data_IF_516299676581
#
_entry.id   IF_516299676581
#
_cell.length_a   1.000
_cell.length_b   1.000
_cell.length_c   1.000
_cell.angle_alpha   90.00
_cell.angle_beta   90.00
_cell.angle_gamma   90.00
#
_symmetry.space_group_name_H-M   'P 1'
#
loop_
_entity.id
_entity.type
_entity.pdbx_description
1 polymer ?
#
# COMPACT_ATOMS: atom_id res chain seq x y z
N UNK A 1 34.64 -43.80 -64.38
CA UNK A 1 34.91 -44.87 -62.96
C UNK A 1 34.90 -43.88 -61.64
N UNK A 2 34.54 -44.71 -60.84
CA UNK A 2 34.38 -44.67 -59.11
C UNK A 2 34.71 -43.36 -59.21
N UNK A 3 33.89 -42.77 -58.14
CA UNK A 3 33.74 -42.86 -56.97
C UNK A 3 32.73 -42.51 -56.29
N UNK A 4 31.98 -43.36 -55.23
CA UNK A 4 30.66 -42.55 -54.39
C UNK A 4 31.63 -43.52 -53.07
N UNK A 5 31.32 -42.80 -51.95
CA UNK A 5 30.82 -42.43 -50.65
C UNK A 5 31.24 -41.80 -49.65
N UNK A 6 31.09 -41.73 -48.35
CA UNK A 6 29.98 -40.63 -47.86
C UNK A 6 30.89 -39.53 -47.22
N UNK A 7 30.35 -38.52 -46.66
CA UNK A 7 30.23 -38.05 -44.85
C UNK A 7 28.97 -37.28 -44.80
N UNK A 8 28.63 -37.78 -43.45
CA UNK A 8 27.31 -37.48 -42.58
C UNK A 8 27.90 -36.03 -42.46
N UNK A 9 26.61 -35.23 -42.70
CA UNK A 9 26.72 -33.73 -41.68
C UNK A 9 25.32 -33.77 -40.98
N UNK A 10 25.76 -33.96 -39.96
CA UNK A 10 24.66 -33.20 -38.84
C UNK A 10 23.67 -32.62 -38.91
N UNK A 11 22.52 -32.60 -38.86
CA UNK A 11 20.84 -32.36 -38.50
C UNK A 11 21.36 -31.73 -36.75
N UNK A 12 20.47 -30.62 -35.98
CA UNK A 12 18.99 -29.90 -36.71
C UNK A 12 18.90 -28.75 -35.67
N UNK A 13 18.13 -28.12 -36.29
CA UNK A 13 17.01 -26.92 -35.59
C UNK A 13 17.89 -25.57 -35.32
N UNK A 14 18.06 -24.80 -36.44
CA UNK A 14 17.82 -23.38 -36.15
C UNK A 14 15.99 -23.76 -36.80
N UNK A 15 15.24 -23.25 -36.17
CA UNK A 15 13.95 -22.95 -36.43
C UNK A 15 13.07 -22.45 -34.96
N UNK A 16 12.51 -21.01 -35.53
CA UNK A 16 11.55 -20.77 -35.08
C UNK A 16 11.19 -19.93 -33.42
N UNK A 17 11.84 -18.88 -33.24
CA UNK A 17 11.97 -17.81 -32.46
C UNK A 17 11.54 -16.32 -33.37
N UNK A 18 10.18 -16.20 -34.14
CA UNK A 18 10.05 -15.02 -34.73
C UNK A 18 8.82 -15.27 -35.33
N UNK A 19 8.11 -15.30 -34.23
CA UNK A 19 6.29 -15.14 -34.72
C UNK A 19 6.05 -14.74 -33.39
N UNK A 20 6.37 -13.58 -32.38
CA UNK A 20 5.30 -12.32 -31.74
C UNK A 20 4.45 -12.54 -32.78
N UNK A 21 3.51 -12.85 -32.53
CA UNK A 21 2.05 -12.30 -32.77
C UNK A 21 1.63 -11.06 -32.65
N UNK A 22 2.48 -9.78 -33.29
CA UNK A 22 1.40 -8.37 -33.26
C UNK A 22 0.02 -9.28 -32.87
N UNK A 23 -0.78 -9.12 -32.14
CA UNK A 23 -2.62 -9.26 -32.16
C UNK A 23 -2.53 -7.71 -32.30
N UNK A 24 -2.76 -7.33 -34.02
CA UNK A 24 -3.29 -6.52 -34.41
C UNK A 24 -4.63 -6.14 -33.71
N UNK A 25 -5.35 -5.59 -32.67
CA UNK A 25 -6.17 -5.05 -32.24
C UNK A 25 -6.47 -4.55 -33.89
N UNK A 26 -7.58 -4.92 -34.13
CA UNK A 26 -8.39 -4.94 -35.06
C UNK A 26 -9.22 -3.07 -34.67
N UNK A 27 -8.62 -2.12 -35.14
CA UNK A 27 -8.83 -0.81 -34.76
C UNK A 27 -10.33 -0.16 -34.56
N UNK A 28 -11.30 -0.81 -33.63
CA UNK A 28 -12.71 -0.88 -33.96
C UNK A 28 -13.03 0.80 -34.05
N UNK A 29 -13.33 0.50 -35.28
CA UNK A 29 -13.85 1.99 -36.07
C UNK A 29 -15.11 2.28 -35.12
N UNK A 30 -15.18 3.60 -34.26
CA UNK A 30 -16.36 3.55 -33.28
C UNK A 30 -17.57 4.41 -34.82
N UNK A 31 -18.49 3.82 -34.48
CA UNK A 31 -19.50 4.66 -35.16
C UNK A 31 -19.55 5.97 -35.29
N UNK A 32 -19.50 6.55 -36.33
CA UNK A 32 -19.21 7.92 -36.41
C UNK A 32 -19.72 8.96 -35.97
N UNK A 33 -21.06 8.43 -35.58
CA UNK A 33 -21.80 9.57 -34.53
C UNK A 33 -21.85 8.40 -33.19
N UNK A 34 -21.46 8.71 -32.42
CA UNK A 34 -21.47 8.46 -30.86
C UNK A 34 -22.77 8.79 -30.46
N UNK A 35 -23.88 8.31 -29.73
CA UNK A 35 -25.13 9.10 -28.87
C UNK A 35 -24.61 10.26 -28.07
N UNK A 36 -25.04 11.11 -27.85
CA UNK A 36 -24.46 12.87 -27.25
C UNK A 36 -24.00 12.50 -26.23
N UNK A 37 -23.66 12.65 -25.35
CA UNK A 37 -23.19 12.38 -23.89
C UNK A 37 -24.28 13.58 -23.25
N UNK A 38 -24.66 12.33 -21.85
CA UNK A 38 -25.33 13.39 -20.96
C UNK A 38 -25.28 14.29 -20.75
N UNK A 39 -25.82 14.93 -20.26
CA UNK A 39 -26.00 16.54 -18.90
C UNK A 39 -25.19 15.62 -18.28
N UNK A 40 -23.71 17.11 -17.61
CA UNK A 40 -23.09 16.76 -16.86
C UNK A 40 -24.07 16.47 -15.54
N UNK A 41 -23.66 15.24 -14.79
CA UNK A 41 -23.79 15.74 -13.37
C UNK A 41 -23.61 16.41 -12.10
N UNK A 42 -23.56 17.60 -11.77
CA UNK A 42 -22.80 18.08 -10.43
C UNK A 42 -22.48 16.72 -9.63
N UNK A 43 -21.11 16.90 -8.96
CA UNK A 43 -20.79 15.79 -8.20
C UNK A 43 -21.41 16.65 -6.92
N UNK A 44 -22.43 15.77 -6.14
CA UNK A 44 -22.63 16.18 -4.44
C UNK A 44 -21.26 16.51 -3.72
N UNK A 45 -20.61 17.96 -3.35
CA UNK A 45 -19.76 17.91 -2.78
C UNK A 45 -20.72 17.17 -0.96
N UNK A 46 -19.98 16.47 -0.39
CA UNK A 46 -20.30 16.19 0.73
C UNK A 46 -20.05 17.45 2.20
N UNK A 47 -20.97 17.51 2.84
CA UNK A 47 -20.63 18.68 4.18
C UNK A 47 -19.87 17.99 5.20
N UNK A 48 -18.79 18.86 5.24
CA UNK A 48 -17.60 18.77 6.06
C UNK A 48 -17.58 19.36 7.31
N UNK A 49 -17.69 18.81 8.45
CA UNK A 49 -17.09 19.53 9.53
C UNK A 49 -15.89 19.21 10.16
N UNK A 50 -15.49 21.03 10.48
CA UNK A 50 -14.12 20.91 11.06
C UNK A 50 -14.00 21.61 12.53
N UNK A 51 -13.18 20.62 13.14
CA UNK A 51 -13.04 21.21 14.49
C UNK A 51 -11.71 21.03 14.81
N UNK A 52 -11.26 22.26 15.25
CA UNK A 52 -9.66 22.22 16.20
C UNK A 52 -9.73 21.85 17.85
N UNK A 53 -8.92 20.83 18.19
CA UNK A 53 -8.98 20.72 19.42
C UNK A 53 -7.87 20.89 20.27
N UNK A 54 -8.32 21.08 21.79
CA UNK A 54 -7.53 22.35 22.54
C UNK A 54 -6.14 22.19 22.70
N UNK A 55 -5.74 21.08 21.99
CA UNK A 55 -4.36 20.22 21.78
C UNK A 55 -3.61 20.34 20.43
N UNK A 56 -4.56 21.15 19.78
CA UNK A 56 -3.81 21.45 18.05
C UNK A 56 -4.65 20.23 17.35
N UNK A 57 -5.21 19.26 17.80
CA UNK A 57 -5.27 17.73 16.36
C UNK A 57 -6.69 18.90 15.99
N UNK A 58 -6.47 18.48 14.52
CA UNK A 58 -7.76 18.86 13.38
C UNK A 58 -8.59 17.75 13.15
N UNK A 59 -10.15 17.91 13.75
CA UNK A 59 -11.11 16.63 13.44
C UNK A 59 -11.75 17.28 12.42
N UNK A 60 -11.84 16.15 11.32
CA UNK A 60 -13.14 16.06 9.81
C UNK A 60 -13.33 15.21 10.11
N UNK A 61 -14.79 15.68 9.95
CA UNK A 61 -16.12 14.71 10.10
C UNK A 61 -16.44 14.77 8.46
N UNK A 62 -16.92 14.21 7.99
CA UNK A 62 -17.96 13.96 6.32
C UNK A 62 -18.34 12.81 6.66
N UNK A 63 -19.52 13.57 6.72
CA UNK A 63 -21.17 11.86 7.22
C UNK A 63 -21.32 11.73 5.34
N UNK A 64 -21.57 10.45 5.83
CA UNK A 64 -22.14 9.81 4.29
C UNK A 64 -23.17 9.03 4.56
N UNK A 65 -24.58 9.08 3.74
CA UNK A 65 -25.53 8.36 3.75
C UNK A 65 -25.20 6.64 2.89
N UNK A 66 -25.98 6.08 3.69
CA UNK A 66 -26.24 4.41 3.03
C UNK A 66 -25.15 3.12 3.43
N UNK A 67 -24.57 3.61 4.20
CA UNK A 67 -23.78 2.33 4.52
C UNK A 67 -23.78 2.59 6.26
N UNK A 68 -24.01 1.64 7.38
CA UNK A 68 -23.89 2.47 8.66
C UNK A 68 -22.11 1.89 9.13
N UNK A 69 -21.49 2.24 8.45
CA UNK A 69 -19.97 2.38 8.87
C UNK A 69 -19.51 3.43 9.21
N UNK A 70 -18.59 3.62 10.01
CA UNK A 70 -16.95 4.77 10.17
C UNK A 70 -15.71 4.43 10.40
N UNK A 71 -15.46 5.10 9.35
CA UNK A 71 -13.96 5.20 8.83
C UNK A 71 -13.01 6.14 9.30
N UNK A 72 -11.67 6.04 10.33
CA UNK A 72 -11.06 6.75 11.06
C UNK A 72 -9.79 6.80 10.76
N UNK A 73 -9.12 8.02 10.48
CA UNK A 73 -7.89 8.42 9.60
C UNK A 73 -6.77 9.30 10.52
N UNK A 74 -6.18 8.49 11.23
CA UNK A 74 -5.00 9.74 11.76
C UNK A 74 -3.69 9.45 11.17
N UNK A 75 -3.83 10.75 10.60
CA UNK A 75 -2.48 11.25 9.77
C UNK A 75 -1.48 11.95 10.67
N UNK A 76 -0.62 11.50 11.18
CA UNK A 76 0.72 12.31 11.64
C UNK A 76 1.80 12.58 10.06
N UNK A 77 1.18 14.05 10.02
CA UNK A 77 2.75 14.89 8.84
C UNK A 77 3.94 14.97 9.57
N UNK A 78 4.87 15.25 8.51
CA UNK A 78 6.31 15.26 8.93
C UNK A 78 6.92 14.16 9.41
N UNK A 79 6.09 12.75 9.21
CA UNK A 79 6.25 11.87 10.43
C UNK A 79 7.15 10.37 9.01
N UNK A 80 7.23 10.70 7.69
CA UNK A 80 7.15 9.90 6.78
C UNK A 80 8.72 9.40 6.78
N UNK A 81 9.00 8.47 5.88
CA UNK A 81 9.83 8.17 4.68
C UNK A 81 11.52 9.32 5.11
N UNK A 82 10.50 10.67 4.59
CA UNK A 82 11.75 11.89 5.18
C UNK A 82 11.89 12.25 6.05
N UNK A 83 11.58 11.46 7.27
CA UNK A 83 12.23 11.65 8.73
C UNK A 83 12.96 10.80 9.58
N UNK A 84 12.79 10.05 8.35
CA UNK A 84 14.27 8.61 8.87
C UNK A 84 15.70 9.39 8.71
N UNK A 85 16.50 8.92 10.04
CA UNK A 85 18.50 9.57 9.95
C UNK A 85 18.91 8.70 8.85
N UNK A 86 20.03 9.23 8.16
CA UNK A 86 20.74 8.32 7.25
C UNK A 86 21.34 7.11 7.51
N UNK A 87 21.25 6.65 8.90
CA UNK A 87 21.99 5.57 9.35
C UNK A 87 20.84 4.82 9.93
N UNK A 88 19.70 5.17 9.67
CA UNK A 88 18.76 4.19 9.99
C UNK A 88 16.96 4.54 8.92
N UNK A 89 17.82 4.28 7.81
CA UNK A 89 16.12 4.37 6.55
C UNK A 89 15.54 3.09 6.67
N UNK A 90 14.55 2.89 6.74
CA UNK A 90 12.91 2.25 6.67
C UNK A 90 12.91 1.97 7.93
N UNK A 91 13.07 2.85 9.15
CA UNK A 91 12.93 2.97 10.59
C UNK A 91 11.36 3.31 10.92
N UNK A 92 11.01 4.51 10.00
CA UNK A 92 9.34 4.99 9.78
C UNK A 92 8.62 4.19 9.49
N UNK A 93 8.88 3.04 8.53
CA UNK A 93 8.29 2.01 7.88
C UNK A 93 8.07 0.37 8.34
N UNK A 94 9.01 0.47 9.57
CA UNK A 94 8.86 -0.14 11.00
C UNK A 94 8.18 0.15 11.77
N UNK A 95 8.15 0.85 12.39
CA UNK A 95 7.68 1.57 13.97
C UNK A 95 6.43 1.66 12.92
N UNK A 96 5.28 1.95 11.82
CA UNK A 96 4.25 2.04 11.23
C UNK A 96 3.72 0.69 11.19
N UNK A 97 4.64 -0.62 10.71
CA UNK A 97 4.04 -1.60 11.07
C UNK A 97 4.12 -2.23 12.50
N UNK A 98 4.72 -1.63 13.35
CA UNK A 98 4.77 -2.22 14.82
C UNK A 98 3.66 -1.30 15.90
N UNK A 99 2.94 -0.17 15.54
CA UNK A 99 2.19 -0.07 15.74
C UNK A 99 1.01 -0.59 16.85
N UNK A 100 0.29 -1.83 15.77
CA UNK A 100 -0.59 -2.69 15.69
C UNK A 100 0.03 -3.92 16.64
N UNK A 101 1.47 -4.26 16.58
CA UNK A 101 2.38 -5.15 17.40
C UNK A 101 2.08 -5.58 18.79
N UNK A 102 1.37 -4.21 19.63
CA UNK A 102 0.53 -5.05 20.82
C UNK A 102 1.22 -3.49 21.73
N UNK A 103 0.00 -3.23 22.62
CA UNK A 103 -0.08 -2.42 23.80
C UNK A 103 0.21 -2.96 25.12
N UNK A 104 0.52 -1.87 25.95
CA UNK A 104 0.23 -2.42 27.27
C UNK A 104 -0.64 -2.82 28.22
N UNK A 105 -1.92 -3.41 27.16
CA UNK A 105 -3.03 -3.97 27.49
C UNK A 105 -3.57 -5.09 26.46
N UNK A 106 -3.04 -4.81 25.30
CA UNK A 106 -3.55 -6.37 24.59
C UNK A 106 -2.00 -6.27 23.63
N UNK A 107 -2.56 -7.65 23.49
CA UNK A 107 -1.30 -8.10 22.17
C UNK A 107 -1.85 -7.80 20.76
N UNK A 108 -0.71 -8.07 19.91
CA UNK A 108 -1.38 -8.04 18.68
C UNK A 108 -2.24 -8.57 18.10
N UNK A 109 -2.43 -10.18 18.47
CA UNK A 109 -3.96 -10.83 18.46
C UNK A 109 -5.03 -10.56 19.10
N UNK A 110 -4.93 -9.64 20.20
CA UNK A 110 -5.86 -9.46 20.95
C UNK A 110 -6.41 -7.92 20.45
N UNK A 111 -5.38 -7.04 20.01
CA UNK A 111 -6.07 -5.43 18.69
C UNK A 111 -6.78 -6.13 17.51
N UNK A 112 -6.63 -7.43 16.89
CA UNK A 112 -7.14 -7.82 15.89
C UNK A 112 -8.32 -8.16 16.04
N UNK A 113 -8.50 -9.05 17.00
CA UNK A 113 -9.65 -9.72 17.35
C UNK A 113 -10.64 -8.85 18.00
N UNK A 114 -10.41 -7.63 19.04
CA UNK A 114 -10.92 -6.80 19.22
C UNK A 114 -11.63 -5.90 18.06
N UNK A 115 -10.74 -5.63 17.04
CA UNK A 115 -11.21 -5.05 16.14
C UNK A 115 -12.55 -5.12 15.10
N UNK A 116 -12.06 -6.90 14.70
CA UNK A 116 -13.05 -7.54 14.58
C UNK A 116 -14.60 -7.65 15.22
N UNK A 117 -14.34 -7.45 16.11
CA UNK A 117 -15.52 -7.57 16.97
C UNK A 117 -16.41 -6.53 16.85
N UNK A 118 -15.94 -5.94 16.24
CA UNK A 118 -16.89 -4.20 16.27
C UNK A 118 -16.98 -4.58 14.99
N UNK A 119 -16.39 -5.31 14.47
CA UNK A 119 -16.99 -5.54 12.68
C UNK A 119 -16.24 -4.68 11.69
N UNK A 120 -14.63 -4.65 12.24
CA UNK A 120 -13.99 -3.79 11.20
C UNK A 120 -12.29 -4.36 11.62
N UNK A 121 -11.70 -3.58 11.32
CA UNK A 121 -10.37 -3.36 11.08
C UNK A 121 -9.82 -2.26 12.15
N UNK A 122 -8.06 -2.26 12.01
CA UNK A 122 -7.27 -1.21 12.97
C UNK A 122 -6.04 -1.43 11.98
N UNK A 123 -5.50 -0.62 11.55
CA UNK A 123 -3.86 -0.78 10.87
C UNK A 123 -3.09 0.55 11.09
N UNK A 124 -2.14 0.44 10.58
CA UNK A 124 -0.95 1.66 10.08
C UNK A 124 -0.03 1.19 8.83
N UNK A 125 0.18 2.41 8.34
CA UNK A 125 0.88 2.45 7.59
C UNK A 125 2.22 4.17 7.46
N UNK A 126 2.90 4.19 6.48
CA UNK A 126 3.76 5.13 6.08
C UNK A 126 4.05 5.34 4.97
N UNK A 127 4.10 6.60 4.46
CA UNK A 127 4.14 7.19 3.68
C UNK A 127 5.62 8.16 3.32
N UNK A 128 6.11 8.65 1.91
CA UNK A 128 7.35 9.26 2.16
C UNK A 128 6.92 10.82 3.33
N UNK A 129 5.42 11.09 3.44
CA UNK A 129 5.37 12.77 4.11
C UNK A 129 4.65 12.76 5.42
N UNK A 130 4.25 11.17 5.83
CA UNK A 130 3.63 10.95 7.01
C UNK A 130 3.58 9.50 7.60
N UNK A 131 2.70 9.26 8.79
CA UNK A 131 2.37 8.13 9.41
C UNK A 131 0.54 8.27 9.35
N UNK A 132 0.22 7.08 8.94
CA UNK A 132 -1.76 7.12 9.02
C UNK A 132 -1.98 6.07 9.97
N UNK A 133 -2.48 5.81 10.96
CA UNK A 133 -2.91 4.90 11.70
C UNK A 133 -4.57 4.88 10.90
N UNK A 134 -4.95 3.95 10.49
CA UNK A 134 -6.30 3.35 9.67
C UNK A 134 -7.17 2.67 10.91
N UNK A 135 -8.71 2.57 10.99
CA UNK A 135 -9.58 2.00 11.52
C UNK A 135 -10.90 2.08 11.24
N UNK A 136 -11.85 1.10 11.38
CA UNK A 136 -13.36 1.23 10.45
C UNK A 136 -13.71 0.07 11.32
N UNK A 137 -15.07 0.64 11.77
CA UNK A 137 -15.81 -0.28 12.33
C UNK A 137 -17.35 -0.35 11.72
N UNK A 138 -18.71 -0.91 12.42
CA UNK A 138 -19.87 -0.79 12.35
C UNK A 138 -19.90 0.78 12.97
N UNK A 139 -20.93 1.40 12.31
CA UNK A 139 -21.05 3.30 13.39
C UNK A 139 -21.65 2.55 14.97
N UNK A 140 -22.44 1.68 15.19
CA UNK A 140 -22.67 1.54 16.68
C UNK A 140 -21.86 1.42 17.80
N UNK A 141 -20.22 0.97 17.15
CA UNK A 141 -19.09 0.64 17.45
C UNK A 141 -17.88 1.89 17.33
N UNK A 142 -18.51 3.43 17.31
CA UNK A 142 -17.55 4.03 16.33
C UNK A 142 -16.74 4.42 17.62
N UNK A 143 -17.39 4.26 18.96
CA UNK A 143 -16.88 5.28 20.17
C UNK A 143 -16.36 4.08 20.68
N UNK A 144 -15.79 2.63 20.23
CA UNK A 144 -15.00 1.66 21.10
C UNK A 144 -14.03 1.37 20.21
N UNK A 145 -14.10 1.73 18.86
CA UNK A 145 -13.19 1.83 17.47
C UNK A 145 -12.21 3.03 17.64
N UNK A 146 -12.72 4.43 18.04
CA UNK A 146 -12.18 5.35 18.61
C UNK A 146 -11.04 4.86 19.76
N UNK A 147 -11.64 4.73 20.39
CA UNK A 147 -10.85 4.42 22.10
C UNK A 147 -9.52 3.10 21.59
N UNK A 148 -9.74 2.24 20.53
CA UNK A 148 -8.86 1.22 20.15
C UNK A 148 -7.76 1.79 19.40
N UNK A 149 -7.91 2.77 18.64
CA UNK A 149 -7.30 3.46 17.44
C UNK A 149 -6.03 4.29 18.25
N UNK A 150 -6.87 5.10 19.82
CA UNK A 150 -6.11 5.64 20.85
C UNK A 150 -4.94 5.24 21.17
N UNK A 151 -5.41 4.07 21.47
CA UNK A 151 -4.56 3.07 22.23
C UNK A 151 -3.54 2.28 21.25
N UNK A 152 -3.36 2.00 20.46
CA UNK A 152 -2.20 1.57 19.36
C UNK A 152 -1.55 2.52 19.14
N UNK A 153 -2.46 3.90 19.11
CA UNK A 153 -1.71 5.49 18.35
C UNK A 153 -0.24 5.58 19.54
N UNK A 154 -1.17 5.66 21.04
CA UNK A 154 -0.16 6.51 22.48
C UNK A 154 0.53 5.39 22.56
N UNK A 155 -0.01 3.83 23.11
CA UNK A 155 0.61 3.27 23.73
C UNK A 155 0.84 1.95 23.17
N UNK A 156 1.61 1.80 22.12
CA UNK A 156 2.61 0.71 21.91
C UNK A 156 3.59 0.18 22.23
N UNK A 157 3.71 -0.70 22.87
CA UNK A 157 5.33 -1.28 23.93
C UNK A 157 5.93 -2.12 23.24
N UNK A 158 6.18 -2.48 21.68
CA UNK A 158 7.09 -3.08 20.95
C UNK A 158 7.42 -4.15 21.56
N UNK A 159 6.92 -5.20 21.61
CA UNK A 159 7.40 -6.46 22.30
C UNK A 159 8.77 -6.58 21.75
N UNK A 160 9.44 -7.59 21.76
CA UNK A 160 10.77 -7.95 21.29
C UNK A 160 10.68 -8.83 19.93
N UNK A 161 9.27 -10.14 20.70
CA UNK A 161 9.43 -10.90 19.68
C UNK A 161 8.68 -10.19 18.04
N UNK A 162 7.86 -9.16 18.33
CA UNK A 162 7.02 -8.54 16.87
C UNK A 162 8.24 -7.58 16.33
N UNK A 163 9.18 -7.17 16.86
CA UNK A 163 10.14 -5.97 16.65
C UNK A 163 11.07 -7.47 15.51
N UNK A 164 11.26 -8.60 15.88
CA UNK A 164 11.94 -9.27 15.23
C UNK A 164 11.39 -9.38 14.13
N UNK A 165 9.76 -10.39 14.11
CA UNK A 165 9.36 -10.79 13.43
C UNK A 165 9.02 -9.68 12.45
N UNK A 166 8.73 -8.56 12.51
CA UNK A 166 8.37 -7.48 11.76
C UNK A 166 10.32 -7.10 11.05
N UNK A 167 10.89 -7.17 11.74
CA UNK A 167 12.56 -7.11 10.91
C UNK A 167 12.42 -8.18 9.86
N UNK A 168 12.40 -9.52 9.92
CA UNK A 168 12.98 -10.82 9.32
C UNK A 168 11.22 -10.20 7.63
N UNK A 169 10.58 -10.04 8.28
CA UNK A 169 9.15 -9.78 7.20
C UNK A 169 9.45 -8.83 6.29
N UNK A 170 10.36 -7.58 6.67
CA UNK A 170 10.98 -6.28 6.22
C UNK A 170 11.86 -7.17 5.13
N UNK A 171 12.90 -7.81 5.51
CA UNK A 171 13.85 -8.16 4.86
C UNK A 171 13.61 -9.10 3.43
N UNK A 172 12.20 -10.02 4.12
CA UNK A 172 11.79 -11.06 2.59
C UNK A 172 10.94 -10.20 2.40
N UNK A 173 10.64 -9.21 2.29
CA UNK A 173 9.86 -8.40 1.59
C UNK A 173 10.34 -7.51 0.64
N UNK A 174 11.49 -7.19 1.18
CA UNK A 174 12.74 -6.24 0.63
C UNK A 174 13.70 -7.09 -0.75
N UNK A 175 13.53 -8.70 -0.12
CA UNK A 175 14.11 -9.23 -1.05
C UNK A 175 13.64 -10.17 -2.22
N UNK A 176 11.80 -10.01 -1.92
CA UNK A 176 10.96 -10.21 -3.12
C UNK A 176 11.12 -9.01 -3.93
N UNK A 177 10.69 -7.87 -3.36
CA UNK A 177 10.73 -6.81 -4.43
C UNK A 177 11.80 -6.51 -4.67
N UNK A 178 13.22 -6.64 -4.50
CA UNK A 178 14.32 -6.38 -5.40
C UNK A 178 14.60 -7.50 -6.81
N UNK A 179 13.83 -8.57 -7.10
CA UNK A 179 13.21 -9.16 -8.06
C UNK A 179 12.46 -8.99 -8.69
N UNK A 180 11.98 -7.81 -9.01
CA UNK A 180 11.00 -7.41 -9.77
C UNK A 180 11.63 -6.10 -10.18
N UNK A 181 11.16 -6.12 -11.94
CA UNK A 181 11.83 -5.19 -12.41
C UNK A 181 11.22 -3.96 -11.96
N UNK A 182 10.50 -3.64 -12.11
CA UNK A 182 9.69 -2.42 -12.26
C UNK A 182 9.99 -1.53 -10.17
N UNK A 183 10.35 -2.53 -9.52
CA UNK A 183 11.25 -1.88 -8.28
C UNK A 183 12.52 -1.60 -8.45
N UNK A 184 13.32 -2.15 -9.22
CA UNK A 184 14.10 -1.90 -9.67
C UNK A 184 14.66 -0.74 -10.28
N UNK A 185 13.65 -0.33 -11.08
CA UNK A 185 13.58 0.83 -12.18
C UNK A 185 13.21 1.56 -11.11
N UNK A 186 12.15 1.90 -10.60
CA UNK A 186 11.93 2.79 -9.57
C UNK A 186 12.74 3.45 -8.95
N UNK A 187 13.65 2.74 -7.99
CA UNK A 187 14.46 2.40 -7.24
C UNK A 187 15.96 3.62 -7.99
N UNK A 188 16.44 3.17 -9.35
CA UNK A 188 17.28 3.93 -9.86
C UNK A 188 16.61 5.17 -10.31
N UNK A 189 15.31 5.16 -10.86
CA UNK A 189 14.42 6.65 -11.03
C UNK A 189 15.05 7.36 -10.07
N UNK A 190 14.66 6.87 -8.63
CA UNK A 190 14.88 8.00 -7.37
C UNK A 190 16.06 8.53 -7.03
N UNK A 191 17.10 8.05 -6.77
CA UNK A 191 18.19 7.81 -7.19
C UNK A 191 18.73 8.69 -7.99
N UNK A 192 18.39 9.09 -9.31
CA UNK A 192 18.17 9.95 -10.36
C UNK A 192 17.62 11.29 -10.02
N UNK A 193 17.01 10.90 -9.77
CA UNK A 193 16.02 12.48 -9.02
C UNK A 193 16.67 13.31 -7.94
N UNK A 194 16.22 12.31 -7.03
CA UNK A 194 16.78 12.82 -5.68
C UNK A 194 18.09 12.65 -4.96
N UNK A 195 19.16 11.98 -5.86
CA UNK A 195 20.61 11.74 -5.40
C UNK A 195 20.45 11.24 -3.93
N UNK A 196 21.28 12.30 -2.86
CA UNK A 196 21.54 11.70 -1.45
C UNK A 196 20.33 11.96 -0.60
N UNK A 197 19.29 12.03 -1.61
CA UNK A 197 18.10 12.14 -0.79
C UNK A 197 17.39 11.48 -1.04
N UNK A 198 17.28 10.21 -1.88
CA UNK A 198 16.61 9.15 -2.49
C UNK A 198 16.31 7.79 -1.46
#
# INVERSE_FOLDING_TARGET
>A
MKTSTPTFRLGLMAAALALAGMAQAARVELPKELPPFGKDKPLAVPNITQQTLPNGLQVWVVPRDGVPRVDFVLAVRGAGFGADAADAPGRTKLLASLLTGGTAQRSSKQIAEAAQALGGSVGASASNDGISVTANALASHAGDMSRLLAEVARKPVFPDAEVQLARTNALQSLKASSTQPAFRAAKALDGAIYGDHA
#
